data_IF_743870160238
#
_entry.id   IF_743870160238
#
_cell.length_a   1.000
_cell.length_b   1.000
_cell.length_c   1.000
_cell.angle_alpha   90.00
_cell.angle_beta   90.00
_cell.angle_gamma   90.00
#
_symmetry.space_group_name_H-M   'P 1'
#
loop_
_entity.id
_entity.type
_entity.pdbx_description
1 polymer ?
#
# COMPACT_ATOMS: atom_id res chain seq x y z
N UNK A 1 21.62 6.81 -7.43
CA UNK A 1 22.01 8.07 -7.87
C UNK A 1 20.46 7.79 -9.19
N UNK A 2 19.70 6.80 -9.63
CA UNK A 2 18.30 7.24 -10.36
C UNK A 2 17.05 7.92 -9.70
N UNK A 3 17.22 7.19 -8.70
CA UNK A 3 16.13 8.16 -7.56
C UNK A 3 16.09 9.70 -7.41
N UNK A 4 17.56 9.62 -7.07
CA UNK A 4 17.87 11.26 -6.99
C UNK A 4 17.09 12.11 -7.98
N UNK A 5 17.92 11.89 -9.06
CA UNK A 5 17.61 12.26 -10.36
C UNK A 5 16.54 12.63 -10.73
N UNK A 6 15.74 11.55 -10.77
CA UNK A 6 14.09 11.62 -10.63
C UNK A 6 13.16 12.17 -9.59
N UNK A 7 13.71 12.45 -8.76
CA UNK A 7 13.12 13.30 -7.77
C UNK A 7 13.64 14.75 -7.43
N UNK A 8 14.65 14.94 -7.11
CA UNK A 8 15.28 16.44 -6.62
C UNK A 8 16.09 16.93 -8.28
N UNK A 9 16.37 16.60 -9.19
CA UNK A 9 16.73 16.84 -10.12
C UNK A 9 15.90 18.21 -10.37
N UNK A 10 16.65 19.36 -11.40
CA UNK A 10 15.81 20.47 -11.72
C UNK A 10 16.55 20.19 -13.71
N UNK A 11 15.96 20.86 -14.34
CA UNK A 11 16.54 21.04 -15.92
C UNK A 11 18.21 21.53 -16.23
N UNK A 12 18.15 22.15 -15.08
CA UNK A 12 19.74 22.64 -15.33
C UNK A 12 20.79 22.43 -14.20
N UNK A 13 20.70 22.15 -13.17
CA UNK A 13 21.10 21.16 -11.74
C UNK A 13 20.77 19.88 -11.65
N UNK A 14 21.68 18.67 -11.39
CA UNK A 14 21.16 18.11 -10.72
C UNK A 14 21.16 17.85 -9.46
N UNK A 15 21.28 18.69 -8.51
CA UNK A 15 21.57 18.93 -7.39
C UNK A 15 22.19 17.93 -6.49
N UNK A 16 23.07 17.63 -6.52
CA UNK A 16 24.07 16.24 -6.12
C UNK A 16 24.88 16.72 -4.72
N UNK A 17 24.52 17.83 -4.61
CA UNK A 17 25.04 18.54 -2.95
C UNK A 17 24.01 17.33 -1.81
N UNK A 18 22.62 18.15 -2.80
CA UNK A 18 21.94 16.66 -1.55
C UNK A 18 21.32 15.50 -1.95
N UNK A 19 22.19 15.00 -2.53
CA UNK A 19 22.73 13.48 -3.01
C UNK A 19 22.77 12.56 -1.66
N UNK A 20 23.45 13.11 -0.69
CA UNK A 20 23.88 11.84 0.51
C UNK A 20 22.46 12.24 1.63
N UNK A 21 21.84 13.15 1.53
CA UNK A 21 20.46 13.29 2.35
C UNK A 21 19.64 12.29 1.65
N UNK A 22 19.58 12.60 0.33
CA UNK A 22 18.61 11.15 -0.57
C UNK A 22 19.17 9.58 -0.10
N UNK A 23 20.42 9.39 0.32
CA UNK A 23 20.94 8.23 0.10
C UNK A 23 20.54 7.71 1.52
N UNK A 24 20.67 8.74 2.54
CA UNK A 24 20.67 8.56 4.15
C UNK A 24 18.75 7.97 4.26
N UNK A 25 18.04 8.80 3.54
CA UNK A 25 16.73 8.73 3.35
C UNK A 25 16.42 7.09 2.91
N UNK A 26 17.20 6.67 2.14
CA UNK A 26 17.11 5.61 1.04
C UNK A 26 17.60 4.56 1.97
N UNK A 27 18.67 4.34 3.01
CA UNK A 27 19.25 3.82 4.15
C UNK A 27 18.22 3.35 5.05
N UNK A 28 17.00 3.91 5.97
CA UNK A 28 16.52 4.20 7.13
C UNK A 28 15.64 3.32 6.64
N UNK A 29 14.64 3.81 5.50
CA UNK A 29 13.57 2.63 5.11
C UNK A 29 13.25 2.76 3.48
N UNK A 30 13.28 1.24 3.32
CA UNK A 30 12.83 0.84 1.63
C UNK A 30 11.84 1.71 0.83
N UNK A 31 10.38 1.71 1.83
CA UNK A 31 9.33 2.90 1.01
C UNK A 31 10.01 4.08 1.49
N UNK A 32 10.82 4.55 1.14
CA UNK A 32 11.29 6.13 1.24
C UNK A 32 11.91 6.04 -1.09
N UNK A 33 12.27 4.70 -1.21
CA UNK A 33 11.84 4.83 -2.73
C UNK A 33 11.04 5.27 -3.30
N UNK A 34 9.73 4.98 -2.65
CA UNK A 34 8.51 5.40 -3.24
C UNK A 34 7.95 7.19 -2.60
N UNK A 35 8.31 7.19 -1.93
CA UNK A 35 7.91 8.36 -1.06
C UNK A 35 8.94 9.39 -2.19
N UNK A 36 10.33 9.00 -2.62
CA UNK A 36 11.08 9.84 -3.16
C UNK A 36 10.50 10.46 -4.96
N UNK A 37 10.46 9.09 -4.93
CA UNK A 37 9.01 8.83 -6.57
C UNK A 37 8.07 9.68 -6.80
N UNK A 38 7.27 9.34 -5.76
CA UNK A 38 5.73 10.58 -5.31
C UNK A 38 6.33 12.14 -5.39
N UNK A 39 7.32 12.26 -4.72
CA UNK A 39 8.02 13.61 -4.88
C UNK A 39 7.87 14.34 -5.89
N UNK A 40 9.05 13.56 -7.15
CA UNK A 40 9.45 13.71 -8.23
C UNK A 40 7.92 13.67 -9.16
N UNK A 41 7.41 13.16 -9.05
CA UNK A 41 6.35 12.94 -10.10
C UNK A 41 5.14 14.23 -10.33
N UNK A 42 5.29 14.35 -8.73
CA UNK A 42 4.61 15.69 -8.37
C UNK A 42 5.04 16.83 -8.71
N UNK A 43 6.13 17.25 -8.69
CA UNK A 43 7.30 18.07 -8.93
C UNK A 43 7.01 18.80 -10.90
N UNK A 44 6.98 17.21 -11.67
CA UNK A 44 6.89 16.81 -13.04
C UNK A 44 5.34 16.96 -13.54
N UNK A 45 4.58 17.32 -12.23
CA UNK A 45 3.05 16.77 -12.94
C UNK A 45 2.71 15.59 -13.32
N UNK A 46 3.13 14.25 -13.24
CA UNK A 46 2.87 12.66 -14.25
C UNK A 46 2.89 12.07 -13.35
N UNK A 47 1.63 11.06 -13.43
CA UNK A 47 0.89 10.19 -12.51
C UNK A 47 1.98 8.67 -12.40
N UNK A 48 1.20 8.09 -11.35
CA UNK A 48 2.02 6.87 -11.42
C UNK A 48 1.31 5.38 -12.69
N UNK A 49 2.10 5.36 -13.80
CA UNK A 49 1.84 4.38 -14.57
C UNK A 49 2.36 3.02 -14.10
N UNK A 50 1.86 2.21 -14.67
CA UNK A 50 1.92 1.10 -14.56
C UNK A 50 3.71 0.97 -14.45
N UNK A 51 4.19 1.47 -15.64
CA UNK A 51 5.66 1.13 -16.62
C UNK A 51 6.69 1.56 -15.14
N UNK A 52 6.10 3.34 -14.60
CA UNK A 52 6.15 4.06 -13.64
C UNK A 52 6.68 3.45 -12.08
N UNK A 53 5.37 2.34 -11.39
CA UNK A 53 5.64 1.90 -11.11
C UNK A 53 6.30 0.41 -10.98
N UNK A 54 6.29 -0.49 -12.03
CA UNK A 54 7.58 -1.51 -12.18
C UNK A 54 9.03 -1.14 -12.18
N UNK A 55 9.39 0.48 -12.55
CA UNK A 55 10.60 0.49 -12.43
C UNK A 55 11.02 0.97 -10.87
N UNK A 56 10.07 1.37 -10.34
CA UNK A 56 10.73 1.66 -8.95
C UNK A 56 10.31 0.69 -8.04
N UNK A 57 9.76 -0.70 -8.18
CA UNK A 57 9.70 -1.77 -7.28
C UNK A 57 10.65 -2.50 -7.83
N UNK A 58 11.22 -2.14 -9.12
CA UNK A 58 12.21 -2.83 -9.36
C UNK A 58 13.76 -1.84 -8.61
N UNK A 59 13.61 -0.94 -8.50
CA UNK A 59 15.14 -0.08 -7.54
C UNK A 59 14.57 -0.55 -6.27
N UNK A 60 13.47 -0.23 -5.76
CA UNK A 60 13.22 -0.87 -4.28
C UNK A 60 13.97 -2.12 -3.72
N UNK A 61 13.64 -3.46 -5.09
CA UNK A 61 14.11 -4.85 -4.89
C UNK A 61 15.27 -4.82 -4.93
N UNK A 62 16.02 -4.28 -5.62
CA UNK A 62 17.46 -3.81 -5.92
C UNK A 62 18.25 -3.33 -4.58
N UNK A 63 17.95 -2.30 -3.99
CA UNK A 63 18.00 -1.33 -2.74
C UNK A 63 17.94 -2.28 -1.38
N UNK A 64 16.99 -3.43 -0.95
CA UNK A 64 16.97 -4.10 -0.10
C UNK A 64 17.28 -5.44 -0.26
N UNK A 65 18.26 -5.66 -1.01
CA UNK A 65 19.21 -7.03 -1.39
C UNK A 65 20.02 -7.02 -0.18
N UNK A 66 20.20 -7.79 0.48
CA UNK A 66 21.27 -8.25 1.77
C UNK A 66 20.63 -7.62 3.11
N UNK A 67 19.46 -6.87 2.78
CA UNK A 67 18.81 -6.18 4.25
C UNK A 67 17.26 -6.88 4.28
N UNK A 68 17.47 -7.87 5.24
CA UNK A 68 15.98 -8.72 5.41
C UNK A 68 15.24 -7.83 5.94
N UNK A 69 15.17 -6.73 6.87
CA UNK A 69 14.08 -6.03 7.41
C UNK A 69 13.38 -5.12 6.18
N UNK A 70 14.34 -4.71 5.36
CA UNK A 70 13.99 -3.95 4.19
C UNK A 70 13.28 -4.64 2.84
N UNK A 71 13.47 -5.99 3.00
CA UNK A 71 13.59 -7.18 1.82
C UNK A 71 11.84 -7.17 2.40
N UNK A 72 11.56 -8.01 3.92
CA UNK A 72 10.15 -8.26 4.56
C UNK A 72 9.17 -6.71 4.80
N UNK A 73 9.75 -5.59 4.82
CA UNK A 73 8.93 -4.29 4.50
C UNK A 73 8.22 -4.21 3.04
N UNK A 74 8.96 -4.68 2.22
CA UNK A 74 8.68 -4.58 0.73
C UNK A 74 7.57 -5.86 0.91
N UNK A 75 7.69 -6.85 1.11
CA UNK A 75 7.21 -7.91 0.99
C UNK A 75 5.93 -8.02 1.87
N UNK A 76 5.74 -7.62 2.68
CA UNK A 76 4.59 -6.90 3.68
C UNK A 76 3.54 -5.65 2.51
N UNK A 77 4.21 -4.99 2.18
CA UNK A 77 3.35 -3.99 1.69
C UNK A 77 3.06 -4.70 0.20
N UNK A 78 3.86 -5.67 -0.17
CA UNK A 78 2.88 -6.38 -1.35
C UNK A 78 1.95 -7.09 -1.04
N UNK A 79 1.91 -7.77 0.16
CA UNK A 79 0.94 -8.69 0.33
C UNK A 79 -0.57 -7.63 0.98
N UNK A 80 -0.13 -6.94 1.90
CA UNK A 80 -1.37 -5.76 2.39
C UNK A 80 -2.21 -5.42 0.67
N UNK A 81 -1.49 -5.40 -0.43
CA UNK A 81 -2.35 -4.89 -1.49
C UNK A 81 -3.04 -5.60 -2.55
N UNK A 82 -2.42 -6.92 -2.17
CA UNK A 82 -2.72 -8.35 -2.86
C UNK A 82 -3.97 -8.45 -1.94
N UNK A 83 -3.96 -8.82 -1.08
CA UNK A 83 -5.14 -9.03 0.02
C UNK A 83 -6.33 -8.30 -0.18
N UNK A 84 -6.05 -6.61 -0.24
CA UNK A 84 -6.99 -6.37 0.06
C UNK A 84 -8.00 -5.97 -1.80
N UNK A 85 -6.85 -6.17 -2.26
CA UNK A 85 -7.56 -6.50 -3.94
C UNK A 85 -8.30 -7.25 -3.92
N UNK A 86 -8.44 -8.47 -3.38
CA UNK A 86 -9.49 -9.56 -3.35
C UNK A 86 -10.92 -9.04 -3.40
N UNK A 87 -11.01 -8.01 -2.24
CA UNK A 87 -12.88 -7.68 -2.18
C UNK A 87 -12.56 -5.75 -2.26
N UNK A 88 -11.70 -5.23 -2.66
CA UNK A 88 -11.74 -3.72 -3.23
C UNK A 88 -10.73 -3.58 -4.56
N UNK A 89 -11.19 -3.02 -5.66
CA UNK A 89 -10.59 -2.90 -7.22
C UNK A 89 -11.27 -1.47 -7.18
N UNK A 90 -10.20 -0.80 -7.82
CA UNK A 90 -10.69 0.52 -8.34
C UNK A 90 -9.94 0.71 -9.98
N UNK A 91 -10.33 1.85 -10.74
CA UNK A 91 -9.57 1.63 -12.08
C UNK A 91 -7.91 2.09 -11.73
N UNK A 92 -6.33 1.99 -12.56
CA UNK A 92 -5.39 2.27 -12.11
C UNK A 92 -5.47 3.77 -12.56
N UNK A 93 -6.57 4.37 -13.18
CA UNK A 93 -7.18 5.82 -13.61
C UNK A 93 -7.16 6.57 -12.35
N UNK A 94 -7.93 5.61 -10.94
CA UNK A 94 -9.13 6.54 -10.15
C UNK A 94 -7.75 7.19 -9.08
N UNK A 95 -8.11 8.45 -8.59
CA UNK A 95 -7.64 9.27 -7.26
C UNK A 95 -7.05 8.22 -6.27
N UNK A 96 -5.58 8.39 -5.61
CA UNK A 96 -4.70 8.15 -4.98
C UNK A 96 -5.84 7.63 -3.54
N UNK A 97 -6.91 8.35 -3.21
CA UNK A 97 -7.40 8.03 -2.09
C UNK A 97 -8.81 6.97 -2.32
N UNK A 98 -9.16 7.04 -3.49
CA UNK A 98 -10.17 5.36 -4.03
C UNK A 98 -8.81 4.52 -3.88
N UNK A 99 -7.89 4.38 -4.86
CA UNK A 99 -6.91 3.15 -4.56
C UNK A 99 -6.49 2.59 -3.15
N UNK A 100 -5.98 3.33 -2.51
CA UNK A 100 -5.71 3.42 -0.70
C UNK A 100 -6.89 3.79 -0.03
N UNK A 101 -8.24 3.26 -0.10
CA UNK A 101 -9.37 3.46 0.48
C UNK A 101 -9.53 2.66 2.04
N UNK A 102 -8.93 1.21 1.29
CA UNK A 102 -8.86 -0.13 2.81
C UNK A 102 -7.55 0.13 3.29
N UNK A 103 -6.58 0.80 2.90
CA UNK A 103 -5.49 0.28 3.38
C UNK A 103 -5.68 2.18 4.70
N UNK A 104 -6.08 2.86 4.22
CA UNK A 104 -6.04 3.99 4.94
C UNK A 104 -7.39 3.90 5.76
N UNK A 105 -8.40 3.03 5.52
CA UNK A 105 -9.81 2.80 6.64
C UNK A 105 -8.79 1.68 7.88
N UNK A 106 -8.27 0.94 7.75
CA UNK A 106 -7.38 0.04 8.42
C UNK A 106 -6.58 0.61 9.44
N UNK A 107 -5.49 1.56 8.87
CA UNK A 107 -4.61 2.23 9.95
C UNK A 107 -5.54 3.28 10.40
N UNK A 108 -6.39 4.08 9.55
CA UNK A 108 -7.35 4.91 11.00
C UNK A 108 -7.85 4.23 12.29
N UNK A 109 -8.27 2.67 11.96
CA UNK A 109 -9.21 2.26 13.07
C UNK A 109 -7.69 1.50 14.16
N UNK A 110 -6.20 1.26 13.90
CA UNK A 110 -6.02 0.93 14.46
C UNK A 110 -5.03 2.05 15.07
N UNK A 111 -5.01 3.38 14.53
CA UNK A 111 -4.89 4.46 14.96
C UNK A 111 -5.33 5.18 16.23
N UNK A 112 -6.91 5.14 16.13
CA UNK A 112 -8.41 5.84 16.67
C UNK A 112 -8.21 4.93 18.05
N UNK A 113 -8.50 3.52 17.90
CA UNK A 113 -9.17 3.14 18.75
C UNK A 113 -8.08 2.54 20.33
N UNK A 114 -8.68 3.02 21.44
CA UNK A 114 -8.02 2.84 22.33
C UNK A 114 -7.51 1.68 22.60
N UNK A 115 -5.65 2.00 23.98
CA UNK A 115 -5.17 1.17 24.08
C UNK A 115 -5.76 -0.04 24.55
N UNK A 116 -6.43 -0.30 25.27
CA UNK A 116 -6.93 -1.28 26.04
C UNK A 116 -7.91 -2.18 25.67
N UNK A 117 -8.55 -2.26 23.92
CA UNK A 117 -8.87 -3.41 23.01
C UNK A 117 -7.90 -4.02 22.96
N UNK A 118 -8.68 -5.60 23.01
CA UNK A 118 -7.84 -6.36 22.39
C UNK A 118 -7.30 -6.69 21.18
N UNK A 119 -6.50 -7.29 21.02
CA UNK A 119 -6.26 -7.80 19.44
C UNK A 119 -7.56 -8.01 18.27
N UNK A 120 -8.28 -8.88 19.05
CA UNK A 120 -9.23 -9.83 18.40
C UNK A 120 -10.28 -8.40 18.40
N UNK A 121 -10.61 -7.77 19.30
CA UNK A 121 -11.59 -7.18 19.06
C UNK A 121 -11.07 -5.65 17.73
N UNK A 122 -10.30 -5.21 18.19
CA UNK A 122 -9.68 -4.25 17.08
C UNK A 122 -9.70 -5.01 15.81
N UNK A 123 -9.43 -6.58 15.58
CA UNK A 123 -9.50 -6.80 14.37
C UNK A 123 -11.04 -6.50 13.82
N UNK A 124 -11.88 -7.15 15.11
CA UNK A 124 -13.62 -7.48 14.59
C UNK A 124 -14.32 -6.34 14.42
N UNK A 125 -13.33 -4.78 15.07
CA UNK A 125 -13.81 -3.84 14.68
C UNK A 125 -13.50 -2.87 13.57
N UNK A 126 -12.27 -3.17 13.32
CA UNK A 126 -11.65 -2.84 11.95
C UNK A 126 -12.47 -3.62 10.86
N UNK A 127 -12.50 -4.69 10.82
CA UNK A 127 -12.95 -5.75 9.44
C UNK A 127 -14.47 -4.86 9.65
N UNK A 128 -15.31 -4.16 10.71
CA UNK A 128 -16.45 -4.19 10.12
C UNK A 128 -16.76 -2.66 9.95
N UNK A 129 -16.01 -1.77 10.35
CA UNK A 129 -15.74 -0.13 9.84
C UNK A 129 -14.88 -0.46 8.22
N UNK A 130 -14.46 -1.15 7.62
CA UNK A 130 -13.77 -1.79 6.46
C UNK A 130 -15.18 -2.41 5.77
N UNK A 131 -15.69 -2.77 6.14
CA UNK A 131 -16.90 -3.29 5.71
C UNK A 131 -18.14 -2.12 5.24
N UNK A 132 -18.18 -2.05 6.45
CA UNK A 132 -19.01 -0.76 6.15
C UNK A 132 -18.59 0.24 5.22
N UNK A 133 -17.29 0.44 4.67
CA UNK A 133 -16.57 1.74 4.11
C UNK A 133 -16.76 1.02 2.59
N UNK A 134 -16.62 0.15 2.27
CA UNK A 134 -16.84 -0.88 0.78
C UNK A 134 -18.27 -0.86 0.75
N UNK A 135 -18.97 -1.47 1.37
CA UNK A 135 -20.42 -1.51 1.20
C UNK A 135 -21.08 0.32 0.45
N UNK A 136 -20.43 1.11 0.90
CA UNK A 136 -20.95 2.09 0.89
C UNK A 136 -20.39 2.67 -0.71
N UNK A 137 -19.14 1.70 -1.62
CA UNK A 137 -18.37 1.85 -2.66
C UNK A 137 -19.80 0.93 -4.03
N UNK A 138 -19.69 1.58 -5.28
CA UNK A 138 -19.92 1.31 -6.53
C UNK A 138 -19.91 -0.37 -6.51
N UNK A 139 -20.89 -1.22 -6.71
CA UNK A 139 -20.51 -2.77 -7.36
C UNK A 139 -19.54 -3.21 -7.82
N UNK A 140 -18.80 -2.69 -8.42
CA UNK A 140 -18.55 -2.91 -9.41
C UNK A 140 -16.77 -2.86 -9.00
N UNK A 141 -16.18 -2.21 -7.79
CA UNK A 141 -15.36 -1.90 -7.23
C UNK A 141 -15.24 -3.29 -6.20
N UNK A 142 -15.66 -4.24 -6.22
CA UNK A 142 -15.77 -5.57 -5.29
C UNK A 142 -15.61 -6.82 -6.19
N UNK A 143 -14.45 -7.11 -6.47
CA UNK A 143 -14.78 -8.47 -7.55
C UNK A 143 -15.34 -9.75 -7.38
N UNK A 144 -15.20 -10.50 -6.13
CA UNK A 144 -15.75 -11.11 -5.20
C UNK A 144 -17.55 -10.77 -5.82
N UNK A 145 -18.17 -9.80 -5.55
CA UNK A 145 -19.46 -9.40 -5.95
C UNK A 145 -19.70 -9.92 -7.65
N UNK A 146 -18.71 -9.37 -8.54
CA UNK A 146 -18.52 -9.82 -9.98
C UNK A 146 -18.57 -10.71 -10.40
N UNK A 147 -18.05 -11.82 -9.73
CA UNK A 147 -18.01 -13.20 -9.67
C UNK A 147 -19.37 -13.73 -9.67
N UNK A 148 -19.90 -13.80 -11.09
CA UNK A 148 -21.39 -14.46 -11.26
C UNK A 148 -21.30 -16.20 -11.15
N UNK A 149 -19.98 -16.83 -11.02
CA UNK A 149 -20.34 -18.44 -11.08
C UNK A 149 -20.91 -18.52 -9.60
N UNK A 150 -20.56 -18.10 -8.61
CA UNK A 150 -20.74 -18.38 -7.02
C UNK A 150 -22.40 -17.61 -6.39
N UNK A 151 -22.83 -18.15 -5.57
CA UNK A 151 -23.99 -17.44 -5.12
C UNK A 151 -23.81 -16.49 -4.30
N UNK A 152 -24.83 -15.82 -3.85
CA UNK A 152 -25.10 -15.06 -3.32
C UNK A 152 -24.56 -14.60 -1.94
N UNK A 153 -24.69 -15.90 -1.46
CA UNK A 153 -24.25 -16.42 0.13
C UNK A 153 -22.90 -16.30 0.37
N UNK A 154 -22.20 -17.30 -0.77
CA UNK A 154 -20.97 -18.07 -0.72
C UNK A 154 -20.09 -16.14 -1.15
N UNK A 155 -20.48 -15.63 -2.06
CA UNK A 155 -19.74 -14.06 -2.31
C UNK A 155 -19.82 -13.72 -1.11
N UNK A 156 -20.90 -13.58 -0.35
CA UNK A 156 -21.03 -12.49 0.89
C UNK A 156 -20.21 -13.47 2.41
N UNK A 157 -20.05 -14.77 2.13
CA UNK A 157 -19.16 -15.46 3.03
C UNK A 157 -17.56 -14.99 2.92
N UNK A 158 -17.05 -15.10 1.57
CA UNK A 158 -15.91 -14.87 0.99
C UNK A 158 -15.49 -13.29 1.03
N UNK A 159 -15.88 -12.41 1.01
CA UNK A 159 -15.54 -11.09 1.25
C UNK A 159 -15.95 -10.75 2.64
N UNK A 160 -16.25 -11.38 3.85
CA UNK A 160 -16.15 -10.98 4.58
C UNK A 160 -14.77 -11.84 5.17
N UNK A 161 -14.64 -13.09 4.72
CA UNK A 161 -13.09 -13.76 4.95
C UNK A 161 -12.01 -13.20 4.50
N UNK A 162 -12.25 -12.67 3.49
CA UNK A 162 -11.22 -11.51 2.73
C UNK A 162 -10.70 -9.82 3.78
N UNK A 163 -11.77 -9.72 3.87
CA UNK A 163 -11.92 -8.21 4.82
C UNK A 163 -11.13 -8.56 6.18
N UNK A 164 -11.85 -9.72 6.63
CA UNK A 164 -11.02 -10.06 8.06
C UNK A 164 -9.60 -10.95 7.93
N UNK A 165 -9.44 -11.28 6.69
CA UNK A 165 -7.41 -11.89 6.93
C UNK A 165 -7.03 -10.49 6.74
N UNK A 166 -7.48 -9.14 5.68
CA UNK A 166 -6.44 -8.51 5.68
C UNK A 166 -6.17 -7.56 6.54
N UNK A 167 -7.56 -7.35 7.35
CA UNK A 167 -7.65 -6.63 8.85
C UNK A 167 -6.57 -7.35 9.62
N UNK A 168 -6.85 -9.05 10.01
CA UNK A 168 -5.44 -9.93 10.70
C UNK A 168 -4.17 -9.20 10.48
N UNK A 169 -4.23 -9.40 8.80
CA UNK A 169 -2.64 -8.75 8.56
C UNK A 169 -2.50 -7.34 9.22
N UNK A 170 -3.18 -6.63 8.79
CA UNK A 170 -2.91 -5.05 8.93
C UNK A 170 -2.41 -5.01 10.76
N UNK A 171 -3.64 -5.84 11.75
CA UNK A 171 -2.86 -5.66 13.22
C UNK A 171 -2.21 -6.97 13.62
N UNK A 172 -1.75 -8.01 13.29
CA UNK A 172 -0.91 -8.59 13.58
C UNK A 172 0.39 -8.45 13.16
N UNK A 173 0.57 -8.62 11.60
CA UNK A 173 1.41 -8.68 10.64
C UNK A 173 2.48 -7.12 10.61
N UNK A 174 1.60 -6.33 10.35
CA UNK A 174 2.10 -4.53 10.03
C UNK A 174 2.20 -3.95 12.03
N UNK A 175 0.83 -4.13 12.35
CA UNK A 175 0.98 -3.07 13.79
C UNK A 175 1.68 -3.80 14.57
N UNK A 176 1.76 -4.55 15.17
CA UNK A 176 1.86 -5.25 16.07
C UNK A 176 3.53 -6.00 16.15
N UNK A 177 3.73 -6.63 15.08
CA UNK A 177 5.00 -7.07 14.91
C UNK A 177 6.23 -6.27 13.85
N UNK A 178 5.93 -5.89 12.75
CA UNK A 178 7.05 -4.63 11.93
C UNK A 178 6.80 -3.31 12.78
N UNK A 179 5.87 -2.69 13.81
CA UNK A 179 6.04 -1.65 14.17
C UNK A 179 5.70 -2.09 15.70
N UNK A 180 6.22 -3.06 16.27
CA UNK A 180 6.00 -3.09 17.84
C UNK A 180 4.54 -2.70 18.65
N UNK A 181 3.54 -2.55 18.13
CA UNK A 181 2.49 -2.28 18.69
C UNK A 181 2.41 -0.58 18.78
N UNK A 182 3.62 -0.09 18.48
CA UNK A 182 3.47 1.31 18.60
C UNK A 182 2.95 2.29 17.53
N UNK A 183 1.99 2.92 17.97
CA UNK A 183 0.99 3.74 17.73
C UNK A 183 1.47 5.37 16.64
N UNK A 184 2.71 5.74 17.68
CA UNK A 184 3.52 6.92 17.21
C UNK A 184 4.47 6.79 15.93
N UNK A 185 4.96 5.45 16.39
CA UNK A 185 5.98 5.47 14.53
C UNK A 185 4.96 4.79 13.66
N UNK A 186 3.79 3.56 14.32
CA UNK A 186 3.18 3.54 12.87
C UNK A 186 2.48 4.58 12.27
N UNK A 187 2.30 5.46 13.09
CA UNK A 187 2.02 7.18 12.29
C UNK A 187 2.65 7.72 11.54
N UNK A 188 3.80 7.75 11.89
CA UNK A 188 4.97 8.81 11.60
C UNK A 188 5.44 7.88 10.03
N UNK A 189 5.27 6.84 10.10
CA UNK A 189 5.33 5.61 8.80
C UNK A 189 3.71 5.42 8.07
N UNK A 190 2.87 5.66 8.24
CA UNK A 190 1.78 6.16 7.42
C UNK A 190 1.77 6.08 6.43
N UNK A 191 2.47 7.35 5.57
CA UNK A 191 2.84 8.03 4.36
C UNK A 191 3.47 7.20 3.46
N UNK A 192 4.39 6.66 3.99
CA UNK A 192 5.48 5.87 3.53
C UNK A 192 4.96 4.24 2.88
N UNK A 193 4.01 4.11 3.98
CA UNK A 193 3.51 2.76 3.59
C UNK A 193 2.01 3.09 2.55
N UNK A 194 1.59 3.80 2.51
CA UNK A 194 0.68 4.46 1.76
C UNK A 194 1.24 4.68 0.68
N UNK A 195 2.00 5.35 0.29
CA UNK A 195 3.09 5.38 -1.36
C UNK A 195 3.30 3.97 -1.91
N UNK A 196 4.04 3.21 -0.46
CA UNK A 196 4.54 2.19 -1.39
C UNK A 196 3.10 1.09 -1.97
N UNK A 197 2.10 1.00 -1.16
CA UNK A 197 0.61 0.86 -1.79
C UNK A 197 0.42 1.15 -2.89
N UNK A 198 0.72 2.41 -2.88
CA UNK A 198 -0.45 2.83 -4.35
C UNK A 198 0.82 2.13 -5.66
N UNK A 199 2.11 2.45 -5.44
CA UNK A 199 2.96 1.84 -6.18
C UNK A 199 2.62 0.06 -6.71
N UNK A 200 2.85 -0.47 -5.53
CA UNK A 200 2.17 -1.81 -5.48
C UNK A 200 1.05 -2.34 -6.34
N UNK A 201 0.03 -1.14 -6.33
CA UNK A 201 -1.58 -1.49 -6.67
C UNK A 201 -1.45 -1.48 -8.46
N UNK A 202 -0.22 -0.23 -8.73
CA UNK A 202 -0.68 0.27 -10.11
C UNK A 202 0.44 -0.80 -10.79
N UNK A 203 1.58 -1.81 -10.09
CA UNK A 203 2.31 -3.19 -10.49
C UNK A 203 1.44 -3.88 -10.68
N UNK A 204 0.31 -4.70 -9.50
CA UNK A 204 -0.22 -5.60 -9.91
C UNK A 204 -1.23 -5.08 -11.03
N UNK A 205 -2.07 -3.81 -11.38
CA UNK A 205 -2.84 -3.59 -12.41
C UNK A 205 -2.16 -4.24 -13.77
N UNK A 206 -0.40 -3.63 -13.74
CA UNK A 206 0.02 -4.28 -15.35
C UNK A 206 -0.01 -5.61 -15.41
N UNK A 207 0.38 -6.62 -14.11
CA UNK A 207 0.38 -7.88 -13.91
C UNK A 207 -0.90 -8.77 -14.95
N UNK A 208 -1.95 -8.27 -14.38
CA UNK A 208 -3.58 -8.81 -14.37
C UNK A 208 -3.57 -8.63 -15.88
N UNK A 209 -3.26 -7.19 -16.57
CA UNK A 209 -3.42 -6.88 -17.90
C UNK A 209 -3.03 -7.84 -19.10
N UNK A 210 -1.09 -7.96 -18.77
CA UNK A 210 -0.34 -9.17 -19.38
C UNK A 210 -0.71 -10.68 -19.50
N UNK A 211 -1.00 -11.04 -18.07
CA UNK A 211 -2.25 -12.16 -17.83
C UNK A 211 -3.31 -12.42 -18.70
N UNK A 212 -3.77 -11.22 -19.19
CA UNK A 212 -5.17 -11.18 -20.29
C UNK A 212 -5.24 -10.85 -21.36
N UNK A 213 -3.65 -10.49 -22.00
CA UNK A 213 -3.08 -10.81 -23.31
C UNK A 213 -2.94 -11.91 -24.06
#
# INVERSE_FOLDING_TARGET
YSIHIDSKADRKDNRWRALPATVRDLASDVLNVFVLANEGLRQWKQAITSTVAQRYWHYATVWSKGDDRMTETLNMTKRLVEEYRKFYQVRSSDSSHAILLPLSKALETILSVPHDLSDEDLILQGAGQLKAAIERQKPYTRPIWMNKQLQASDRRVQEIQAIQTFMTTCVKELFLKQYSGDRALLQENRNRIKSGAEFVYHLLALEDNSENS
#
